data_IF_296759515831
#
_entry.id   IF_296759515831
#
_cell.length_a   1.000
_cell.length_b   1.000
_cell.length_c   1.000
_cell.angle_alpha   90.00
_cell.angle_beta   90.00
_cell.angle_gamma   90.00
#
_symmetry.space_group_name_H-M   'P 1'
#
loop_
_entity.id
_entity.type
_entity.pdbx_description
1 polymer ?
#
# COMPACT_ATOMS: atom_id res chain seq x y z
N UNK A 1 -32.66 18.61 2.13
CA UNK A 1 -32.37 17.41 1.78
C UNK A 1 -31.61 17.17 0.73
N UNK A 2 -31.30 17.64 -0.21
CA UNK A 2 -30.24 17.76 -0.75
C UNK A 2 -28.89 17.76 0.10
N UNK A 3 -28.30 18.67 0.82
CA UNK A 3 -27.33 18.95 1.96
C UNK A 3 -27.25 17.84 3.19
N UNK A 4 -28.81 17.18 3.10
CA UNK A 4 -28.56 16.15 4.18
C UNK A 4 -27.93 14.80 3.17
N UNK A 5 -28.60 14.84 2.17
CA UNK A 5 -27.99 13.43 1.17
C UNK A 5 -26.87 13.87 0.62
N UNK A 6 -26.37 14.66 0.37
CA UNK A 6 -24.60 14.83 0.02
C UNK A 6 -23.89 14.68 1.12
N UNK A 7 -24.54 15.19 2.22
CA UNK A 7 -23.33 14.80 3.62
C UNK A 7 -23.61 13.60 4.41
N UNK A 8 -24.39 12.73 4.19
CA UNK A 8 -24.91 11.61 4.62
C UNK A 8 -24.12 10.33 3.79
N UNK A 9 -24.09 10.61 2.27
CA UNK A 9 -22.91 9.93 1.61
C UNK A 9 -21.50 9.70 2.08
N UNK A 10 -21.30 10.43 3.02
CA UNK A 10 -19.88 10.72 3.79
C UNK A 10 -18.52 10.87 2.38
N UNK A 11 -18.68 11.46 1.28
CA UNK A 11 -17.84 11.24 0.79
C UNK A 11 -16.46 11.83 0.96
N UNK A 12 -15.53 11.16 0.74
CA UNK A 12 -14.17 11.88 1.00
C UNK A 12 -13.08 12.39 -0.03
N UNK A 13 -12.36 13.35 0.34
CA UNK A 13 -11.33 13.70 -0.39
C UNK A 13 -9.77 13.24 -0.22
N UNK A 14 -9.27 13.27 -1.02
CA UNK A 14 -7.45 12.54 -1.12
C UNK A 14 -6.80 14.31 -0.73
N UNK A 15 -6.18 13.65 0.15
CA UNK A 15 -5.26 15.30 0.96
C UNK A 15 -3.62 14.55 0.43
N UNK A 16 -3.15 15.01 -0.77
CA UNK A 16 -1.61 14.72 -0.75
C UNK A 16 -0.40 15.44 0.22
N UNK A 17 -0.12 14.49 1.12
CA UNK A 17 0.79 15.69 1.77
C UNK A 17 1.77 15.06 1.91
N UNK A 18 3.39 15.72 2.10
CA UNK A 18 4.75 15.21 2.31
C UNK A 18 5.11 15.03 3.62
N UNK A 19 5.78 14.06 4.05
CA UNK A 19 5.64 13.24 5.02
C UNK A 19 6.64 14.17 6.07
N UNK A 20 6.24 15.08 6.72
CA UNK A 20 7.05 16.20 7.53
C UNK A 20 8.21 15.01 8.58
N UNK A 21 8.11 14.06 8.49
CA UNK A 21 9.26 13.09 9.61
C UNK A 21 10.79 13.42 9.33
N UNK A 22 11.51 13.57 10.33
CA UNK A 22 12.49 14.06 10.22
C UNK A 22 13.61 12.31 10.11
N UNK A 23 12.48 11.75 9.77
CA UNK A 23 13.23 10.04 9.55
C UNK A 23 12.78 9.40 8.41
N UNK A 24 13.86 8.50 8.42
CA UNK A 24 13.65 7.41 6.95
C UNK A 24 13.31 6.50 7.76
N UNK A 25 12.32 5.75 6.80
CA UNK A 25 11.90 4.73 7.86
C UNK A 25 12.95 3.32 6.91
N UNK A 26 13.48 2.57 7.41
CA UNK A 26 13.83 1.18 6.66
C UNK A 26 13.05 0.22 6.54
N UNK A 27 13.06 0.09 5.15
CA UNK A 27 12.02 -1.17 4.29
C UNK A 27 12.80 -2.37 4.59
N UNK A 28 11.67 -3.35 5.12
CA UNK A 28 11.72 -4.53 4.47
C UNK A 28 12.33 -5.17 3.44
N UNK A 29 13.47 -5.76 3.01
CA UNK A 29 14.03 -6.43 1.96
C UNK A 29 14.20 -7.98 1.16
N UNK A 30 13.54 -8.27 1.02
CA UNK A 30 13.46 -9.79 0.51
C UNK A 30 14.23 -10.09 -0.84
N UNK A 31 15.06 -10.82 -0.55
CA UNK A 31 15.98 -11.57 -1.78
C UNK A 31 15.57 -12.89 -1.75
N UNK A 32 15.02 -12.99 -3.28
CA UNK A 32 14.60 -14.63 -3.93
C UNK A 32 15.53 -15.14 -4.62
N UNK A 33 16.04 -16.02 -4.78
CA UNK A 33 16.46 -16.88 -5.73
C UNK A 33 15.56 -18.37 -5.91
N UNK A 34 15.85 -18.75 -7.40
CA UNK A 34 15.44 -20.07 -8.06
C UNK A 34 15.42 -20.87 -7.11
N UNK A 35 14.22 -21.64 -6.83
CA UNK A 35 14.36 -23.12 -5.78
C UNK A 35 15.69 -24.17 -6.27
N UNK A 36 15.68 -25.07 -7.52
CA UNK A 36 16.68 -24.97 -7.72
C UNK A 36 18.29 -25.01 -7.62
N UNK A 37 18.41 -23.48 -7.37
CA UNK A 37 19.92 -22.95 -7.34
C UNK A 37 20.50 -22.96 -6.09
N UNK A 38 19.32 -23.02 -4.84
CA UNK A 38 19.90 -22.67 -3.70
C UNK A 38 20.09 -24.59 -3.45
N UNK A 39 19.76 -25.48 -3.84
CA UNK A 39 20.05 -26.88 -3.23
C UNK A 39 21.68 -26.96 -3.28
N UNK A 40 21.93 -27.67 -2.37
CA UNK A 40 23.02 -28.06 -1.70
C UNK A 40 23.64 -29.03 -2.50
N UNK A 41 24.96 -29.13 -3.34
CA UNK A 41 25.36 -29.65 -3.98
C UNK A 41 25.94 -31.29 -2.98
N UNK A 42 26.12 -31.22 -2.07
CA UNK A 42 26.35 -32.09 -0.89
C UNK A 42 24.96 -32.93 -0.50
N UNK A 43 24.35 -32.39 -0.87
CA UNK A 43 22.76 -32.95 -0.45
C UNK A 43 21.99 -33.34 -2.08
N UNK A 44 22.39 -33.40 -2.98
CA UNK A 44 21.92 -33.81 -4.29
C UNK A 44 21.88 -35.35 -4.34
N UNK A 45 22.28 -36.19 -3.66
CA UNK A 45 22.61 -37.39 -3.55
C UNK A 45 21.40 -38.01 -3.07
N UNK A 46 20.99 -37.21 -1.60
CA UNK A 46 19.49 -37.45 -1.14
C UNK A 46 18.14 -36.93 -1.64
N UNK A 47 17.99 -36.21 -2.71
CA UNK A 47 17.70 -35.52 -2.89
C UNK A 47 16.40 -36.78 -4.59
N UNK A 48 18.08 -36.73 -5.29
CA UNK A 48 17.61 -37.94 -6.61
C UNK A 48 18.99 -38.29 -6.91
N UNK A 49 19.39 -39.78 -6.29
CA UNK A 49 20.27 -40.37 -6.77
C UNK A 49 20.69 -40.37 -8.11
N UNK A 50 19.73 -40.31 -9.10
CA UNK A 50 20.24 -40.96 -10.72
C UNK A 50 20.75 -39.24 -11.02
N UNK A 51 20.76 -38.29 -11.18
CA UNK A 51 21.28 -37.34 -11.19
C UNK A 51 22.98 -36.67 -10.52
N UNK A 52 23.22 -38.22 -9.86
CA UNK A 52 24.47 -37.42 -8.90
C UNK A 52 25.65 -37.20 -10.04
N UNK A 53 25.82 -39.12 -10.86
CA UNK A 53 26.81 -39.28 -11.34
C UNK A 53 26.26 -38.30 -11.95
N UNK A 54 25.99 -37.44 -12.53
CA UNK A 54 26.00 -36.10 -14.17
C UNK A 54 26.57 -35.17 -13.09
N UNK A 55 26.51 -34.79 -11.74
CA UNK A 55 27.14 -33.83 -11.42
C UNK A 55 28.58 -34.36 -10.26
N UNK A 56 28.73 -35.29 -10.39
CA UNK A 56 30.09 -35.42 -9.70
C UNK A 56 31.48 -35.33 -10.58
N UNK A 57 32.43 -34.48 -9.41
CA UNK A 57 33.42 -33.83 -9.91
C UNK A 57 33.04 -32.49 -10.93
N UNK A 58 32.00 -32.15 -11.09
CA UNK A 58 31.70 -31.36 -11.46
C UNK A 58 31.58 -29.44 -10.52
N UNK A 59 32.22 -28.33 -11.49
CA UNK A 59 32.00 -27.24 -10.09
C UNK A 59 30.69 -26.52 -10.16
N UNK A 60 30.55 -25.97 -8.94
CA UNK A 60 29.61 -25.71 -8.96
C UNK A 60 28.35 -24.52 -9.47
N UNK A 61 29.39 -24.05 -10.48
CA UNK A 61 29.36 -23.28 -11.40
C UNK A 61 28.78 -24.16 -12.65
N UNK A 62 29.50 -25.25 -13.11
CA UNK A 62 28.72 -26.18 -14.40
C UNK A 62 27.73 -26.46 -13.54
N UNK A 63 27.22 -27.25 -12.26
CA UNK A 63 26.17 -27.54 -12.11
C UNK A 63 25.01 -26.14 -12.28
N UNK A 64 25.01 -25.15 -11.69
CA UNK A 64 24.15 -24.45 -12.06
C UNK A 64 23.77 -24.30 -13.30
N UNK A 65 24.48 -24.49 -14.36
CA UNK A 65 24.85 -24.31 -15.78
C UNK A 65 23.97 -25.68 -16.10
N UNK A 66 24.19 -27.13 -15.56
CA UNK A 66 23.50 -27.95 -16.08
C UNK A 66 22.04 -27.42 -15.11
N UNK A 67 21.80 -27.10 -14.33
CA UNK A 67 20.30 -27.14 -14.11
C UNK A 67 19.67 -26.09 -14.30
N UNK A 68 19.92 -24.78 -15.13
CA UNK A 68 19.82 -24.49 -16.88
C UNK A 68 18.67 -25.21 -17.26
N UNK A 69 19.31 -26.72 -17.91
CA UNK A 69 18.53 -27.39 -18.43
C UNK A 69 17.19 -27.97 -17.93
N UNK A 70 16.42 -27.63 -18.40
CA UNK A 70 14.70 -28.16 -18.19
C UNK A 70 14.71 -29.49 -17.63
N UNK A 71 15.46 -30.65 -18.38
CA UNK A 71 15.16 -32.07 -17.89
C UNK A 71 16.08 -32.38 -16.32
N UNK A 72 17.08 -31.91 -16.71
CA UNK A 72 17.59 -31.74 -15.22
C UNK A 72 16.62 -31.41 -13.70
N UNK A 73 16.15 -29.89 -13.82
CA UNK A 73 15.44 -28.80 -13.31
C UNK A 73 14.53 -29.72 -13.01
N UNK A 74 13.65 -30.52 -13.89
CA UNK A 74 11.73 -30.21 -13.34
C UNK A 74 12.52 -32.24 -12.86
N UNK A 75 13.12 -32.31 -13.13
CA UNK A 75 13.44 -33.99 -12.14
C UNK A 75 13.83 -33.74 -10.50
N UNK A 76 14.82 -32.84 -11.00
CA UNK A 76 15.34 -32.15 -9.25
C UNK A 76 14.31 -31.70 -8.35
N UNK A 77 13.12 -30.59 -9.19
CA UNK A 77 12.70 -30.23 -8.35
C UNK A 77 11.03 -30.88 -7.78
N UNK A 78 10.86 -31.87 -8.77
CA UNK A 78 9.78 -33.19 -8.87
C UNK A 78 10.38 -33.48 -7.26
N UNK A 79 11.66 -34.21 -7.08
CA UNK A 79 11.73 -34.70 -6.45
C UNK A 79 11.89 -34.39 -4.50
N UNK A 80 12.71 -33.03 -4.81
CA UNK A 80 12.93 -31.86 -3.52
C UNK A 80 11.05 -31.35 -3.30
N UNK A 81 9.88 -31.47 -4.31
CA UNK A 81 8.74 -31.07 -4.10
C UNK A 81 7.89 -32.23 -3.20
N UNK A 82 8.64 -33.35 -3.42
CA UNK A 82 7.70 -34.85 -2.77
C UNK A 82 8.36 -35.16 -1.27
N UNK A 83 9.49 -33.64 -0.92
CA UNK A 83 10.01 -33.84 0.58
C UNK A 83 8.85 -32.61 1.61
N UNK A 84 9.16 -32.65 2.89
CA UNK A 84 7.92 -31.99 3.43
C UNK A 84 9.18 -30.49 3.75
N UNK A 85 8.58 -29.64 3.74
CA UNK A 85 9.09 -27.95 3.52
C UNK A 85 10.16 -27.64 4.59
N UNK A 86 9.53 -28.09 5.86
CA UNK A 86 10.97 -28.62 6.83
C UNK A 86 12.28 -29.14 5.81
N UNK A 87 12.10 -29.81 5.73
CA UNK A 87 13.16 -31.16 4.91
C UNK A 87 13.61 -30.22 3.66
N UNK A 88 13.13 -29.50 2.94
CA UNK A 88 13.37 -28.51 1.60
C UNK A 88 14.02 -27.80 2.28
N UNK A 89 14.08 -27.18 3.58
CA UNK A 89 14.73 -25.61 4.04
C UNK A 89 15.98 -26.37 4.51
N UNK A 90 15.78 -27.99 4.96
CA UNK A 90 17.86 -28.27 5.45
C UNK A 90 18.27 -28.86 3.99
N UNK A 91 17.96 -29.37 2.78
CA UNK A 91 18.56 -29.58 1.70
C UNK A 91 18.46 -28.39 0.89
N UNK A 92 17.96 -26.94 1.30
CA UNK A 92 18.56 -26.03 0.52
C UNK A 92 19.55 -25.11 1.31
N UNK A 93 20.14 -24.04 0.51
CA UNK A 93 21.21 -22.66 1.49
C UNK A 93 20.48 -21.82 2.19
N UNK A 94 21.44 -22.05 3.86
CA UNK A 94 20.97 -21.04 4.64
C UNK A 94 21.33 -19.39 4.56
N UNK A 95 20.76 -18.75 5.21
CA UNK A 95 21.44 -17.46 5.53
C UNK A 95 22.25 -17.05 5.01
N UNK A 96 23.62 -17.56 6.54
CA UNK A 96 24.30 -17.88 6.82
C UNK A 96 25.67 -18.36 5.77
N UNK A 97 25.49 -18.86 4.55
CA UNK A 97 26.10 -19.61 3.43
C UNK A 97 25.59 -18.29 2.33
N UNK A 98 24.22 -18.05 1.82
CA UNK A 98 23.83 -17.10 0.90
C UNK A 98 24.01 -15.72 1.09
N UNK A 99 24.20 -15.46 2.15
CA UNK A 99 24.84 -13.89 2.49
C UNK A 99 26.30 -13.99 2.47
N UNK A 100 27.07 -12.86 1.98
CA UNK A 100 28.87 -13.17 2.16
C UNK A 100 28.76 -11.85 3.09
N UNK A 101 28.71 -10.89 2.99
CA UNK A 101 27.95 -9.62 3.99
C UNK A 101 26.78 -8.99 4.29
N UNK A 102 26.46 -8.53 5.09
CA UNK A 102 25.48 -7.68 4.94
C UNK A 102 25.47 -6.61 6.57
N UNK A 103 25.74 -5.41 5.72
CA UNK A 103 25.96 -4.35 6.51
C UNK A 103 24.99 -3.06 6.36
N UNK A 104 24.64 -2.66 7.73
CA UNK A 104 23.24 -1.78 7.72
C UNK A 104 23.94 -0.24 8.41
N UNK A 105 23.75 1.00 8.03
CA UNK A 105 23.96 2.05 8.59
C UNK A 105 23.17 2.32 10.09
N UNK A 106 24.00 2.81 11.03
CA UNK A 106 23.29 2.53 12.21
C UNK A 106 21.68 3.21 12.51
N UNK A 107 20.96 2.38 12.84
CA UNK A 107 19.49 2.97 13.41
C UNK A 107 19.83 3.92 14.80
N UNK A 108 18.12 4.63 14.75
CA UNK A 108 18.64 5.55 15.78
C UNK A 108 18.59 4.80 17.34
N UNK A 109 17.55 3.88 17.65
CA UNK A 109 17.24 2.83 18.71
C UNK A 109 18.65 2.11 19.04
N UNK A 110 19.69 1.67 18.12
CA UNK A 110 20.89 1.18 18.42
C UNK A 110 21.82 2.31 18.90
N UNK A 111 21.89 3.36 19.09
CA UNK A 111 22.48 4.59 19.46
C UNK A 111 21.96 4.93 21.15
N UNK A 112 21.07 4.57 21.36
CA UNK A 112 20.56 4.90 22.37
C UNK A 112 20.92 3.68 23.99
N UNK A 113 22.35 3.17 23.24
CA UNK A 113 22.47 2.69 24.66
C UNK A 113 22.49 2.99 26.36
N UNK A 114 22.83 2.52 27.17
CA UNK A 114 22.87 3.42 28.75
C UNK A 114 24.03 4.23 29.28
N UNK A 115 25.03 4.64 27.90
CA UNK A 115 25.68 5.82 28.06
C UNK A 115 25.40 7.01 28.01
N UNK A 116 23.91 7.39 27.68
CA UNK A 116 23.31 8.53 26.70
C UNK A 116 22.94 9.54 28.37
N UNK A 117 23.30 9.22 29.29
CA UNK A 117 22.84 10.00 30.40
C UNK A 117 23.78 11.27 30.85
N UNK A 118 24.87 11.40 29.38
CA UNK A 118 25.39 12.47 29.49
C UNK A 118 24.99 13.80 28.12
N UNK A 119 24.17 13.04 27.18
CA UNK A 119 23.89 13.64 26.01
C UNK A 119 22.76 14.28 25.84
N UNK A 120 22.43 15.15 26.69
CA UNK A 120 21.43 16.47 27.02
C UNK A 120 21.47 16.63 25.25
N UNK A 121 20.18 16.12 24.33
CA UNK A 121 19.48 16.18 23.60
C UNK A 121 18.85 17.81 23.18
N UNK A 122 19.59 18.72 24.01
CA UNK A 122 19.25 20.26 23.61
C UNK A 122 19.13 20.87 22.42
N UNK A 123 18.49 21.18 22.00
CA UNK A 123 18.15 21.15 20.55
C UNK A 123 19.02 21.47 19.25
N UNK A 124 19.56 20.97 18.65
CA UNK A 124 20.24 20.84 17.44
C UNK A 124 19.77 21.57 16.72
N UNK A 125 20.01 23.44 17.16
CA UNK A 125 19.87 24.60 16.45
C UNK A 125 20.21 24.25 14.74
N UNK A 126 19.57 24.18 13.59
CA UNK A 126 20.71 23.47 12.31
C UNK A 126 20.89 24.29 11.94
N UNK A 127 20.74 26.03 11.70
CA UNK A 127 20.98 27.37 11.33
C UNK A 127 22.32 27.74 11.70
N UNK A 128 23.03 26.97 11.09
CA UNK A 128 24.52 27.62 10.10
C UNK A 128 25.27 26.47 9.48
N UNK A 129 24.70 26.03 8.26
CA UNK A 129 25.65 25.02 7.88
C UNK A 129 26.65 26.27 7.18
N UNK A 130 27.83 26.40 7.26
CA UNK A 130 29.01 27.47 7.20
C UNK A 130 30.39 26.98 7.35
N UNK A 131 31.06 26.26 6.01
CA UNK A 131 31.62 25.45 5.84
C UNK A 131 33.37 26.23 6.57
N UNK A 132 33.81 26.11 7.76
CA UNK A 132 35.25 25.77 7.55
C UNK A 132 35.51 25.71 9.08
N UNK A 133 36.37 24.75 9.29
CA UNK A 133 37.69 24.47 10.64
C UNK A 133 36.60 24.28 12.48
N UNK A 134 36.04 23.07 11.89
CA UNK A 134 36.51 21.87 12.99
C UNK A 134 35.40 20.33 12.57
N UNK A 135 36.40 19.58 11.96
CA UNK A 135 36.48 18.26 11.51
C UNK A 135 36.74 17.64 12.15
N UNK A 136 35.89 17.05 13.51
CA UNK A 136 36.00 16.32 13.99
C UNK A 136 34.63 15.40 14.67
N UNK A 137 35.05 13.82 13.57
CA UNK A 137 34.60 12.54 13.86
C UNK A 137 32.85 12.20 13.93
N UNK A 138 32.88 13.33 13.20
CA UNK A 138 31.16 12.83 12.54
C UNK A 138 31.37 11.92 11.55
N UNK A 139 32.06 11.41 10.85
CA UNK A 139 32.21 10.76 9.73
C UNK A 139 32.41 9.44 10.34
N UNK A 140 32.93 9.65 11.55
CA UNK A 140 33.21 8.18 12.49
C UNK A 140 32.06 7.64 13.33
N UNK A 141 31.36 8.47 13.28
CA UNK A 141 30.46 7.89 14.49
C UNK A 141 28.85 7.10 13.54
N UNK A 142 28.86 6.74 12.59
CA UNK A 142 28.03 5.80 11.95
C UNK A 142 28.41 4.92 11.75
N UNK A 143 29.28 3.91 12.55
CA UNK A 143 29.14 2.29 12.73
C UNK A 143 28.45 1.63 11.48
N UNK A 144 28.81 0.71 11.01
CA UNK A 144 27.91 0.04 10.20
C UNK A 144 27.76 -1.36 10.98
N UNK A 145 26.26 -1.93 11.01
CA UNK A 145 25.98 -2.92 12.01
C UNK A 145 25.52 -4.05 10.63
N UNK A 146 25.79 -5.42 11.48
CA UNK A 146 25.38 -6.39 11.06
C UNK A 146 24.10 -6.69 10.35
N UNK A 147 23.40 -7.03 9.26
CA UNK A 147 22.01 -7.02 8.89
C UNK A 147 21.52 -7.64 10.25
N UNK A 148 22.06 -8.83 10.71
CA UNK A 148 21.45 -9.59 11.67
C UNK A 148 21.43 -9.21 12.99
N UNK A 149 22.30 -8.26 13.53
CA UNK A 149 22.17 -7.86 14.84
C UNK A 149 20.80 -6.84 14.70
N UNK A 150 20.01 -6.63 13.67
CA UNK A 150 18.52 -5.22 13.33
C UNK A 150 17.56 -6.40 14.10
N UNK A 151 17.56 -7.65 13.29
CA UNK A 151 16.59 -8.85 12.86
C UNK A 151 17.08 -10.19 12.50
N UNK A 152 16.66 -10.98 13.03
CA UNK A 152 16.79 -11.95 12.36
C UNK A 152 16.24 -12.07 11.10
N UNK A 153 17.40 -13.07 9.90
CA UNK A 153 17.38 -13.03 8.77
C UNK A 153 15.71 -14.19 8.55
N UNK A 154 15.03 -14.18 8.21
CA UNK A 154 13.90 -15.10 8.05
C UNK A 154 13.98 -15.46 6.55
N UNK A 155 13.82 -16.77 6.97
CA UNK A 155 14.06 -17.84 5.48
C UNK A 155 12.90 -18.27 5.28
N UNK A 156 12.21 -18.59 3.79
CA UNK A 156 11.11 -18.89 3.47
C UNK A 156 10.94 -19.42 2.18
N UNK A 157 10.39 -20.63 1.96
CA UNK A 157 10.15 -21.50 0.53
C UNK A 157 8.81 -21.39 0.42
N UNK A 158 8.55 -20.99 -1.47
CA UNK A 158 7.54 -21.17 -2.08
C UNK A 158 7.56 -22.33 -2.80
N UNK A 159 7.13 -22.78 -3.45
CA UNK A 159 7.06 -23.84 -4.93
C UNK A 159 7.98 -23.71 -6.12
N UNK A 160 8.35 -22.51 -6.40
CA UNK A 160 9.42 -21.96 -6.88
C UNK A 160 10.50 -20.71 -6.38
N UNK A 161 10.53 -21.15 -5.39
CA UNK A 161 11.64 -19.80 -4.86
C UNK A 161 12.24 -20.22 -3.70
N UNK A 162 13.48 -19.81 -3.08
CA UNK A 162 13.77 -20.15 -1.69
C UNK A 162 13.90 -18.05 -1.26
N UNK A 163 13.70 -17.75 -0.21
CA UNK A 163 13.47 -16.47 -0.35
C UNK A 163 14.25 -15.83 1.60
N UNK A 164 14.92 -14.85 1.50
CA UNK A 164 15.82 -14.41 2.25
C UNK A 164 14.53 -12.93 2.67
N UNK A 165 14.54 -12.98 4.00
CA UNK A 165 14.02 -10.94 4.27
C UNK A 165 15.03 -10.89 5.09
N UNK A 166 15.23 -9.72 5.22
CA UNK A 166 16.02 -8.85 5.97
C UNK A 166 15.22 -7.52 6.67
N UNK A 167 15.40 -7.44 7.59
CA UNK A 167 14.60 -6.36 8.20
C UNK A 167 12.96 -6.23 8.94
N UNK A 168 12.75 -7.86 8.46
CA UNK A 168 11.15 -7.98 9.11
C UNK A 168 10.95 -7.95 10.49
N UNK A 169 10.12 -7.15 11.09
CA UNK A 169 9.28 -6.65 12.09
C UNK A 169 8.08 -6.68 12.31
N UNK A 170 7.37 -7.84 12.33
CA UNK A 170 5.56 -6.97 12.51
C UNK A 170 5.32 -5.89 13.84
N UNK A 171 5.96 -5.82 14.36
CA UNK A 171 5.99 -4.37 15.25
C UNK A 171 6.73 -3.51 15.21
N UNK A 172 7.32 -3.16 13.71
CA UNK A 172 7.98 -2.40 13.48
C UNK A 172 7.66 -0.51 13.12
N UNK A 173 6.38 -0.09 13.09
CA UNK A 173 5.85 0.44 12.64
C UNK A 173 6.23 1.98 13.11
N UNK A 174 5.98 1.90 14.74
CA UNK A 174 6.12 2.93 15.58
C UNK A 174 7.74 2.86 15.98
N UNK A 175 8.51 1.48 15.70
CA UNK A 175 9.97 0.75 15.98
C UNK A 175 11.44 1.89 15.95
N UNK A 176 11.27 3.00 16.66
CA UNK A 176 13.00 4.12 16.68
C UNK A 176 14.26 2.98 16.38
N UNK A 177 14.05 1.82 16.47
CA UNK A 177 15.05 0.63 15.90
C UNK A 177 15.19 0.81 14.17
N UNK A 178 14.30 1.32 13.42
CA UNK A 178 14.12 1.06 12.01
C UNK A 178 14.17 2.53 11.51
N UNK A 179 14.66 3.51 12.83
CA UNK A 179 14.35 5.01 11.68
C UNK A 179 15.83 5.79 11.59
N UNK A 180 15.91 5.87 10.25
CA UNK A 180 17.38 6.56 10.38
C UNK A 180 17.46 8.42 10.12
N UNK A 181 18.28 9.30 11.20
CA UNK A 181 17.59 11.00 10.49
C UNK A 181 17.83 11.36 9.16
N UNK A 182 16.60 12.20 8.41
CA UNK A 182 16.81 12.24 7.15
C UNK A 182 18.06 13.07 6.85
N UNK A 183 18.87 13.77 7.80
CA UNK A 183 20.08 13.99 7.41
C UNK A 183 21.02 13.25 7.51
N UNK A 184 21.08 12.34 7.83
CA UNK A 184 21.82 11.12 8.08
C UNK A 184 22.07 10.73 6.77
N UNK A 185 20.75 9.81 6.44
CA UNK A 185 20.59 9.05 5.10
C UNK A 185 20.99 10.13 4.35
N UNK A 186 20.80 11.06 3.94
CA UNK A 186 21.26 11.81 2.66
C UNK A 186 22.23 11.94 2.71
N UNK A 187 23.51 11.91 3.60
CA UNK A 187 25.23 12.32 3.34
C UNK A 187 25.43 10.54 3.48
N UNK A 188 24.81 9.17 3.56
CA UNK A 188 25.13 7.63 3.04
C UNK A 188 25.46 7.62 1.73
N UNK A 189 26.37 6.73 1.18
CA UNK A 189 25.75 6.73 -0.22
C UNK A 189 25.00 5.11 -0.11
N UNK A 190 24.52 4.53 0.72
CA UNK A 190 23.65 3.12 0.88
C UNK A 190 23.28 3.06 2.06
N UNK A 191 22.02 2.69 2.53
CA UNK A 191 21.43 2.36 3.77
C UNK A 191 21.91 1.00 3.96
N UNK A 192 22.05 -0.26 3.21
CA UNK A 192 22.32 -0.88 3.32
C UNK A 192 23.17 -1.82 2.11
N UNK A 193 24.06 -2.12 2.81
CA UNK A 193 25.15 -2.93 1.67
C UNK A 193 25.12 -4.05 1.86
N UNK A 194 24.61 -5.03 0.21
CA UNK A 194 24.41 -6.51 0.54
C UNK A 194 25.39 -7.29 -0.51
N UNK A 195 26.19 -8.56 -0.03
CA UNK A 195 26.94 -8.63 -0.51
C UNK A 195 26.43 -10.43 -0.61
N UNK A 196 25.85 -11.23 -1.50
CA UNK A 196 25.41 -12.37 -1.92
C UNK A 196 26.18 -13.31 -2.94
N UNK A 197 25.86 -14.76 -2.09
CA UNK A 197 27.15 -15.44 -2.80
C UNK A 197 26.20 -15.91 -3.89
N UNK A 198 27.03 -15.45 -5.26
CA UNK A 198 26.24 -15.69 -6.82
C UNK A 198 26.00 -17.60 -7.13
N UNK A 199 26.93 -18.45 -6.47
CA UNK A 199 26.84 -19.69 -6.73
C UNK A 199 25.52 -20.28 -6.41
N UNK A 200 24.57 -19.33 -5.63
CA UNK A 200 22.96 -19.78 -4.91
C UNK A 200 22.23 -18.66 -5.41
N UNK A 201 22.29 -18.00 -6.37
CA UNK A 201 21.81 -16.76 -7.18
C UNK A 201 21.65 -16.74 -8.65
N UNK A 202 20.25 -17.30 -8.70
CA UNK A 202 19.75 -17.88 -10.38
C UNK A 202 18.56 -17.42 -10.68
N UNK A 203 17.82 -16.89 -11.50
CA UNK A 203 16.70 -15.86 -11.68
C UNK A 203 16.14 -15.33 -10.09
N UNK A 204 17.38 -14.18 -10.00
CA UNK A 204 16.93 -13.95 -8.77
C UNK A 204 15.77 -12.72 -8.57
N UNK A 205 14.97 -12.26 -7.39
CA UNK A 205 14.24 -11.36 -7.47
C UNK A 205 14.62 -10.72 -5.94
N UNK A 206 14.59 -9.16 -6.27
CA UNK A 206 14.33 -8.44 -4.97
C UNK A 206 13.21 -7.98 -4.45
N UNK A 207 12.21 -7.77 -3.54
CA UNK A 207 11.39 -7.26 -2.89
C UNK A 207 12.13 -5.98 -1.99
N UNK A 208 10.89 -4.87 -1.75
CA UNK A 208 11.09 -4.08 -1.23
C UNK A 208 9.66 -3.30 -0.99
N UNK A 209 9.47 -3.59 1.03
CA UNK A 209 8.20 -4.21 1.43
C UNK A 209 8.36 -3.44 2.20
N UNK A 210 6.96 -2.58 3.21
CA UNK A 210 6.65 -2.76 4.46
C UNK A 210 7.52 -3.94 5.82
N UNK A 211 8.34 -3.08 6.45
CA UNK A 211 8.88 -4.32 7.36
C UNK A 211 7.62 -5.46 8.33
N UNK A 212 6.40 -4.98 8.00
CA UNK A 212 5.68 -5.39 9.01
C UNK A 212 5.02 -6.31 8.56
N UNK A 213 5.22 -6.53 6.99
CA UNK A 213 4.46 -7.54 5.97
C UNK A 213 5.40 -8.07 5.33
N UNK A 214 4.92 -9.36 5.02
CA UNK A 214 5.79 -10.41 4.17
C UNK A 214 5.22 -10.20 2.83
N UNK A 215 7.02 -10.17 1.87
CA UNK A 215 7.12 -10.04 1.00
C UNK A 215 5.86 -10.21 -0.06
N UNK A 216 5.02 -11.82 0.37
CA UNK A 216 4.49 -12.27 -0.15
C UNK A 216 3.06 -11.67 -0.98
N UNK A 217 3.18 -9.72 -0.25
CA UNK A 217 2.36 -9.09 0.07
C UNK A 217 2.76 -8.17 -1.16
N UNK A 218 3.71 -7.89 -1.84
CA UNK A 218 4.15 -6.80 -2.84
C UNK A 218 3.02 -7.10 -4.01
N UNK A 219 2.26 -5.81 -4.34
CA UNK A 219 2.17 -5.76 -5.22
C UNK A 219 2.95 -5.60 -6.15
N UNK A 220 3.07 -6.16 -7.73
CA UNK A 220 4.21 -6.27 -9.05
C UNK A 220 4.59 -5.06 -8.93
N UNK A 221 4.95 -3.88 -8.48
CA UNK A 221 5.35 -2.79 -9.10
C UNK A 221 6.72 -2.68 -7.84
N UNK A 222 6.61 -3.37 -6.78
CA UNK A 222 8.22 -4.05 -5.83
C UNK A 222 9.04 -4.85 -6.19
N UNK A 223 8.89 -5.23 -7.14
CA UNK A 223 9.88 -6.83 -7.64
C UNK A 223 10.44 -6.36 -8.63
N UNK A 224 11.91 -6.06 -8.59
CA UNK A 224 12.94 -6.20 -9.11
C UNK A 224 13.74 -7.36 -9.85
N UNK A 225 14.04 -8.03 -11.10
CA UNK A 225 14.61 -9.18 -11.54
C UNK A 225 16.13 -8.93 -11.77
N UNK A 226 16.85 -9.35 -10.66
CA UNK A 226 18.17 -9.55 -10.95
C UNK A 226 19.13 -10.65 -11.70
N UNK A 227 20.04 -10.18 -12.56
CA UNK A 227 20.44 -11.11 -13.66
C UNK A 227 22.01 -11.00 -12.55
N UNK A 228 22.36 -12.35 -11.76
CA UNK A 228 23.91 -12.28 -11.06
C UNK A 228 24.69 -12.40 -12.02
N UNK A 229 24.33 -13.16 -13.42
CA UNK A 229 25.26 -13.69 -14.22
C UNK A 229 25.95 -12.25 -15.37
N UNK A 230 24.63 -11.50 -15.54
CA UNK A 230 24.95 -10.24 -16.49
C UNK A 230 25.44 -8.93 -15.62
N UNK A 231 25.35 -8.95 -14.16
CA UNK A 231 25.60 -7.90 -13.11
C UNK A 231 26.94 -8.30 -12.45
N UNK A 232 27.49 -7.41 -11.84
CA UNK A 232 28.10 -7.43 -10.48
C UNK A 232 27.76 -6.69 -9.48
N UNK A 233 26.97 -5.63 -9.38
CA UNK A 233 26.35 -4.90 -8.88
C UNK A 233 24.89 -4.56 -9.56
N UNK A 234 23.95 -4.10 -8.24
CA UNK A 234 22.97 -3.21 -8.68
C UNK A 234 22.23 -2.18 -7.24
N UNK A 235 22.87 -0.86 -7.65
CA UNK A 235 22.06 -0.35 -6.83
C UNK A 235 20.12 0.10 -6.64
N UNK A 236 19.47 0.05 -5.58
CA UNK A 236 18.27 -0.41 -5.85
C UNK A 236 17.45 1.07 -4.73
N UNK A 237 16.61 2.32 -5.61
CA UNK A 237 16.46 3.32 -4.96
C UNK A 237 14.86 2.90 -4.76
N UNK A 238 14.26 3.49 -3.81
CA UNK A 238 12.74 3.41 -3.23
C UNK A 238 12.17 4.44 -2.95
N UNK A 239 10.60 4.54 -3.17
CA UNK A 239 10.05 5.75 -2.89
C UNK A 239 9.17 4.54 -1.50
N UNK A 240 8.79 5.39 -0.51
CA UNK A 240 7.80 5.10 0.29
C UNK A 240 6.38 6.04 0.04
N UNK A 241 5.20 5.13 0.17
CA UNK A 241 3.86 5.65 -0.29
C UNK A 241 2.93 5.23 0.84
N UNK A 242 1.69 6.34 1.66
CA UNK A 242 1.39 5.35 2.76
C UNK A 242 -0.06 6.19 1.79
N UNK A 243 -1.00 5.43 2.00
CA UNK A 243 -2.33 5.56 2.21
C UNK A 243 -3.21 5.24 3.14
N UNK A 244 -4.08 6.33 3.59
CA UNK A 244 -4.82 6.34 4.66
C UNK A 244 -6.42 6.15 3.94
N UNK A 245 -7.09 5.54 4.67
CA UNK A 245 -8.29 5.64 4.26
C UNK A 245 -9.17 5.72 5.75
N UNK A 246 -10.53 6.09 4.98
CA UNK A 246 -11.67 6.01 6.19
C UNK A 246 -12.36 5.23 6.88
N UNK A 247 -12.26 4.93 7.92
CA UNK A 247 -13.44 3.38 8.48
C UNK A 247 -14.97 3.94 8.03
N UNK A 248 -16.01 2.91 8.15
CA UNK A 248 -17.66 3.63 8.09
C UNK A 248 -17.88 4.68 9.17
N UNK A 249 -18.65 5.25 8.90
CA UNK A 249 -19.42 5.54 7.67
C UNK A 249 -19.06 6.47 6.12
N UNK A 250 -17.92 6.47 6.17
CA UNK A 250 -17.19 6.78 5.13
C UNK A 250 -17.05 5.93 3.74
N UNK A 251 -17.83 6.60 3.17
CA UNK A 251 -17.20 5.92 1.18
C UNK A 251 -16.03 4.84 0.93
N UNK A 252 -14.93 5.31 1.12
CA UNK A 252 -13.64 4.51 1.64
C UNK A 252 -14.65 2.88 2.19
N UNK A 253 -15.01 3.20 3.28
CA UNK A 253 -15.42 1.82 4.19
C UNK A 253 -14.25 0.93 4.32
N UNK A 254 -12.76 1.15 4.67
CA UNK A 254 -12.20 0.62 4.83
C UNK A 254 -12.33 -0.52 6.16
N UNK A 255 -11.35 -1.51 6.58
CA UNK A 255 -11.26 -2.20 7.47
C UNK A 255 -9.77 -2.30 8.26
N UNK A 256 -9.53 -2.42 9.30
CA UNK A 256 -8.06 -1.92 10.20
C UNK A 256 -8.01 -4.02 10.59
N UNK A 257 -7.35 -4.65 9.79
CA UNK A 257 -7.34 -6.08 9.78
C UNK A 257 -6.34 -6.37 11.14
N UNK A 258 -5.58 -5.71 11.60
CA UNK A 258 -4.61 -5.10 13.06
C UNK A 258 -5.53 -5.63 14.18
N UNK A 259 -6.87 -5.23 14.12
CA UNK A 259 -8.06 -5.75 15.29
C UNK A 259 -7.99 -7.09 15.51
N UNK A 260 -7.99 -8.14 14.39
CA UNK A 260 -8.20 -9.31 14.15
C UNK A 260 -7.03 -10.15 14.11
N UNK A 261 -5.38 -9.52 14.35
CA UNK A 261 -4.02 -9.80 14.50
C UNK A 261 -3.81 -10.33 13.44
N UNK A 262 -4.46 -9.80 12.26
CA UNK A 262 -3.35 -9.56 10.70
C UNK A 262 -3.06 -8.82 10.41
N UNK A 263 -1.77 -8.65 9.66
CA UNK A 263 -1.09 -7.49 9.03
C UNK A 263 -1.59 -6.50 8.70
N UNK A 264 -2.14 -7.02 7.68
CA UNK A 264 -3.25 -6.12 6.41
C UNK A 264 -4.22 -7.51 5.82
N UNK A 265 -4.96 -6.99 4.46
CA UNK A 265 -6.18 -7.54 4.14
C UNK A 265 -5.25 -8.87 3.57
N UNK A 266 -4.31 -8.92 2.73
CA UNK A 266 -3.79 -10.07 2.19
C UNK A 266 -3.00 -11.08 2.84
N UNK A 267 -2.53 -10.91 4.02
CA UNK A 267 -2.40 -11.41 5.60
C UNK A 267 -3.37 -12.18 5.59
N UNK A 268 -4.76 -11.42 6.23
CA UNK A 268 -5.66 -12.40 6.18
C UNK A 268 -5.87 -13.23 5.18
N UNK A 269 -6.06 -12.98 3.93
CA UNK A 269 -6.60 -13.73 2.65
C UNK A 269 -5.51 -14.91 2.68
N UNK A 270 -4.03 -14.55 2.71
CA UNK A 270 -3.31 -15.91 2.43
C UNK A 270 -2.93 -16.96 4.16
N UNK A 271 -3.66 -16.43 5.18
CA UNK A 271 -3.46 -17.07 6.39
C UNK A 271 -5.13 -17.90 6.07
N UNK A 272 -6.40 -17.26 5.42
CA UNK A 272 -7.44 -18.40 5.20
C UNK A 272 -7.07 -19.46 3.55
N UNK A 273 -6.37 -18.79 2.85
CA UNK A 273 -5.81 -19.76 1.79
C UNK A 273 -5.44 -20.81 2.21
N UNK A 274 -4.23 -20.32 2.84
CA UNK A 274 -3.11 -21.79 3.81
C UNK A 274 -4.18 -22.64 4.50
N UNK A 275 -5.33 -21.95 5.38
CA UNK A 275 -5.76 -22.82 6.54
C UNK A 275 -6.96 -23.66 5.51
N UNK A 276 -7.16 -23.49 4.45
CA UNK A 276 -8.35 -24.00 3.35
C UNK A 276 -6.87 -25.23 2.73
N UNK A 277 -6.07 -24.81 2.72
CA UNK A 277 -5.22 -25.99 1.82
C UNK A 277 -5.02 -27.18 2.67
N UNK A 278 -4.32 -26.78 4.04
CA UNK A 278 -4.39 -27.75 4.86
C UNK A 278 -5.26 -28.38 5.53
N UNK A 279 -6.75 -28.11 4.74
CA UNK A 279 -7.54 -29.23 5.23
C UNK A 279 -7.79 -30.26 3.78
N UNK A 280 -7.26 -29.75 2.92
CA UNK A 280 -7.47 -30.29 1.50
C UNK A 280 -5.60 -31.36 1.57
N UNK A 281 -4.86 -31.26 1.17
CA UNK A 281 -3.77 -32.40 0.88
C UNK A 281 -2.19 -31.42 0.81
N UNK A 282 -2.29 -30.33 1.16
CA UNK A 282 -1.06 -29.36 1.36
C UNK A 282 -0.72 -27.70 1.85
N UNK A 283 0.40 -27.21 1.82
CA UNK A 283 0.64 -26.19 1.93
C UNK A 283 0.45 -25.49 0.33
N UNK A 284 -0.14 -24.69 0.10
CA UNK A 284 -0.09 -23.86 -1.06
C UNK A 284 1.03 -23.26 -1.73
N UNK A 285 1.44 -23.70 -3.06
CA UNK A 285 2.64 -23.34 -3.71
C UNK A 285 3.00 -22.09 -3.81
N UNK A 286 1.97 -20.78 -3.89
CA UNK A 286 2.55 -19.50 -3.80
C UNK A 286 2.94 -18.67 -2.46
N UNK A 287 2.24 -19.61 -1.70
CA UNK A 287 2.50 -19.10 -0.18
C UNK A 287 3.59 -19.37 0.09
N UNK A 288 5.02 -18.69 0.95
CA UNK A 288 5.91 -18.74 0.93
C UNK A 288 5.77 -19.24 2.57
N UNK A 289 6.50 -20.60 3.19
CA UNK A 289 6.49 -21.47 4.10
C UNK A 289 7.52 -21.02 5.07
N UNK A 290 7.78 -21.04 6.19
CA UNK A 290 8.63 -20.83 7.19
C UNK A 290 9.79 -22.10 7.48
N UNK A 291 10.48 -22.20 8.09
CA UNK A 291 11.35 -23.59 8.41
C UNK A 291 10.49 -24.13 9.49
N UNK A 292 9.51 -23.90 9.88
CA UNK A 292 8.69 -24.64 11.13
C UNK A 292 7.31 -25.52 10.08
N UNK A 293 7.15 -25.21 8.77
CA UNK A 293 6.46 -25.97 8.16
C UNK A 293 6.70 -27.78 8.06
N UNK A 294 6.14 -28.84 8.83
CA UNK A 294 6.10 -29.74 8.43
C UNK A 294 5.46 -30.30 7.39
N UNK A 295 4.74 -29.54 6.26
CA UNK A 295 4.11 -30.40 5.65
C UNK A 295 4.48 -29.82 3.90
N UNK A 296 3.78 -30.83 3.18
CA UNK A 296 4.64 -31.02 2.10
C UNK A 296 3.44 -29.56 1.02
N UNK A 297 3.96 -29.38 -0.05
CA UNK A 297 3.41 -28.35 -1.27
C UNK A 297 2.07 -29.70 -1.68
N UNK A 298 0.93 -29.16 -1.80
CA UNK A 298 -0.31 -29.10 -2.32
C UNK A 298 -0.36 -29.79 -3.81
N UNK A 299 -0.85 -31.03 -3.97
CA UNK A 299 -0.25 -31.66 -5.20
C UNK A 299 -1.45 -31.06 -6.19
N UNK A 300 -2.74 -30.32 -5.80
CA UNK A 300 -3.61 -29.49 -6.37
C UNK A 300 -3.14 -28.45 -7.12
N UNK A 301 -1.31 -28.06 -6.48
CA UNK A 301 -0.36 -26.81 -7.27
C UNK A 301 0.61 -27.90 -8.17
N UNK A 302 0.78 -28.68 -8.01
CA UNK A 302 1.54 -29.57 -9.32
C UNK A 302 0.61 -29.84 -10.56
N UNK A 303 -0.56 -29.30 -10.61
CA UNK A 303 -1.79 -29.90 -11.89
C UNK A 303 -0.26 -29.05 -13.07
N UNK A 304 -1.15 -29.41 -14.34
CA UNK A 304 0.32 -28.85 -15.69
C UNK A 304 -0.21 -27.59 -16.07
N UNK A 305 -1.36 -27.43 -15.85
CA UNK A 305 -2.71 -26.23 -15.95
C UNK A 305 -2.25 -24.79 -15.44
N UNK A 306 -1.43 -24.92 -13.89
CA UNK A 306 -1.05 -23.92 -13.16
C UNK A 306 0.08 -23.55 -13.48
N UNK A 307 1.04 -24.34 -13.92
CA UNK A 307 2.17 -23.40 -14.88
C UNK A 307 1.70 -22.96 -15.89
N UNK A 308 0.54 -22.67 -15.85
CA UNK A 308 0.45 -21.44 -17.40
C UNK A 308 0.05 -19.87 -16.50
N UNK A 309 0.15 -19.88 -15.41
CA UNK A 309 0.85 -18.00 -14.56
C UNK A 309 -0.79 -18.07 -13.80
N UNK A 310 -1.42 -18.63 -13.84
CA UNK A 310 -2.91 -18.24 -12.77
C UNK A 310 -1.97 -18.70 -11.38
N UNK A 311 -1.95 -17.87 -10.69
CA UNK A 311 -1.60 -18.89 -9.37
C UNK A 311 -3.29 -19.02 -8.12
N UNK A 312 -4.07 -18.60 -8.61
CA UNK A 312 -5.13 -18.85 -7.95
C UNK A 312 -5.65 -20.39 -8.06
N UNK A 313 -5.47 -21.36 -8.78
CA UNK A 313 -5.78 -22.62 -10.17
C UNK A 313 -5.94 -23.85 -9.15
N UNK A 314 -5.71 -23.64 -7.75
CA UNK A 314 -5.96 -24.84 -6.58
C UNK A 314 -7.07 -24.99 -5.80
N UNK A 315 -7.58 -24.18 -5.36
CA UNK A 315 -9.08 -23.80 -4.82
C UNK A 315 -10.04 -23.59 -6.07
N UNK A 316 -11.00 -23.77 -5.17
CA UNK A 316 -12.60 -23.94 -5.78
C UNK A 316 -13.14 -22.40 -6.19
N UNK A 317 -13.44 -21.82 -6.93
CA UNK A 317 -13.78 -20.58 -6.83
C UNK A 317 -14.77 -20.14 -5.83
N UNK A 318 -15.06 -21.35 -5.09
CA UNK A 318 -16.13 -21.02 -4.09
C UNK A 318 -15.32 -20.95 -2.60
N UNK A 319 -14.65 -21.66 -2.68
CA UNK A 319 -13.28 -20.95 -1.49
C UNK A 319 -12.47 -20.00 -1.64
N UNK A 320 -12.00 -19.71 -2.85
CA UNK A 320 -11.74 -17.94 -2.59
C UNK A 320 -12.57 -17.20 -2.31
N UNK A 321 -14.26 -17.07 -3.09
CA UNK A 321 -15.04 -16.32 -2.68
C UNK A 321 -15.19 -16.51 -1.30
N UNK A 322 -15.08 -17.63 -0.51
CA UNK A 322 -15.64 -17.91 1.10
C UNK A 322 -14.12 -17.29 1.99
N UNK A 323 -12.83 -17.12 1.34
CA UNK A 323 -11.64 -16.54 2.36
C UNK A 323 -12.20 -14.66 1.48
N UNK A 324 -12.95 -14.56 0.66
CA UNK A 324 -12.70 -12.74 0.29
C UNK A 324 -14.16 -12.21 0.99
N UNK A 325 -15.18 -13.30 0.88
CA UNK A 325 -15.91 -12.76 2.26
C UNK A 325 -15.38 -12.78 3.86
N UNK A 326 -14.99 -13.31 4.27
CA UNK A 326 -14.19 -13.65 5.35
C UNK A 326 -13.20 -12.40 5.89
N UNK A 327 -12.41 -12.31 5.18
CA UNK A 327 -11.14 -11.21 4.84
C UNK A 327 -11.88 -9.84 4.18
N UNK A 328 -13.15 -9.79 4.27
CA UNK A 328 -13.82 -8.32 3.78
C UNK A 328 -13.77 -7.99 2.33
N UNK A 329 -14.38 -7.42 1.50
CA UNK A 329 -14.55 -6.58 0.29
C UNK A 329 -13.87 -4.93 0.81
N UNK A 330 -13.10 -5.13 1.76
CA UNK A 330 -12.68 -3.59 2.31
C UNK A 330 -11.30 -3.67 2.62
N UNK A 331 -10.42 -2.35 2.01
CA UNK A 331 -9.80 -1.88 1.87
C UNK A 331 -8.61 -1.83 2.98
N UNK A 332 -7.75 -2.15 3.22
CA UNK A 332 -6.92 -1.55 4.54
C UNK A 332 -7.01 -0.36 4.85
N UNK A 333 -7.21 0.13 5.98
CA UNK A 333 -7.32 1.58 6.94
C UNK A 333 -6.16 2.29 7.01
N UNK A 334 -4.84 1.43 6.66
CA UNK A 334 -3.88 1.79 6.33
C UNK A 334 -2.75 1.00 5.59
N UNK A 335 -2.27 1.36 3.74
CA UNK A 335 -1.23 0.77 3.55
C UNK A 335 -0.48 1.36 3.36
N UNK A 336 0.47 0.14 3.47
CA UNK A 336 2.11 0.92 2.93
C UNK A 336 2.67 0.66 1.71
N UNK A 337 3.20 1.26 0.40
CA UNK A 337 3.82 0.82 -0.53
C UNK A 337 5.12 1.35 -0.84
N UNK A 338 5.37 0.37 -1.74
CA UNK A 338 7.31 0.95 -2.07
C UNK A 338 7.25 1.24 -3.39
N UNK A 339 7.45 2.12 -4.25
CA UNK A 339 7.89 2.28 -5.53
C UNK A 339 9.63 1.89 -5.63
N UNK A 340 9.58 0.95 -6.28
CA UNK A 340 11.21 0.44 -6.41
C UNK A 340 11.74 0.41 -7.69
N UNK A 341 13.00 1.19 -7.75
CA UNK A 341 13.92 1.46 -8.90
C UNK A 341 15.00 1.39 -8.60
N UNK A 342 16.02 0.29 -10.00
CA UNK A 342 16.97 0.02 -10.56
C UNK A 342 17.70 1.26 -10.64
N UNK A 343 18.95 2.01 -9.95
CA UNK A 343 19.17 3.08 -10.20
C UNK A 343 20.70 3.36 -10.94
N UNK A 344 20.90 2.09 -10.43
CA UNK A 344 22.59 2.01 -10.96
C UNK A 344 22.57 0.31 -11.46
N UNK A 345 23.28 -0.12 -12.48
CA UNK A 345 23.99 -1.39 -12.86
C UNK A 345 24.95 -1.33 -13.15
N UNK A 346 26.30 -1.75 -12.37
CA UNK A 346 27.41 -2.40 -13.28
C UNK A 346 27.01 -4.09 -13.89
N UNK A 347 27.36 -3.52 -15.14
CA UNK A 347 27.90 -4.87 -15.46
C UNK A 347 29.09 -5.61 -15.10
N UNK A 348 29.24 -6.95 -15.31
CA UNK A 348 30.43 -7.52 -15.42
C UNK A 348 31.19 -7.76 -16.48
N UNK A 349 32.36 -7.43 -16.52
CA UNK A 349 33.51 -7.62 -17.14
C UNK A 349 33.82 -9.29 -17.82
N UNK A 350 33.78 -9.60 -18.61
CA UNK A 350 34.55 -10.74 -18.98
C UNK A 350 35.24 -11.45 -17.87
N UNK A 351 36.65 -10.78 -17.31
CA UNK A 351 37.70 -11.64 -16.90
C UNK A 351 36.67 -11.63 -15.27
N UNK A 352 35.97 -10.50 -14.30
CA UNK A 352 34.98 -10.79 -13.74
C UNK A 352 34.15 -12.00 -13.71
N UNK A 353 33.74 -11.87 -14.73
CA UNK A 353 32.51 -13.03 -15.19
C UNK A 353 33.36 -14.59 -14.66
N UNK A 354 34.30 -14.92 -14.29
CA UNK A 354 34.98 -16.31 -13.79
C UNK A 354 35.57 -16.25 -12.43
N UNK A 355 35.78 -14.94 -12.18
CA UNK A 355 36.24 -15.20 -10.91
C UNK A 355 35.82 -14.56 -9.86
N UNK A 356 34.73 -13.75 -9.88
CA UNK A 356 33.68 -12.86 -8.85
C UNK A 356 32.98 -14.36 -8.53
N UNK A 357 32.32 -14.71 -7.57
CA UNK A 357 31.37 -15.25 -7.13
C UNK A 357 30.88 -14.74 -5.83
N UNK A 358 31.13 -13.26 -6.34
CA UNK A 358 30.08 -12.37 -5.25
C UNK A 358 28.76 -11.41 -6.36
N UNK A 359 27.64 -11.14 -5.59
CA UNK A 359 26.62 -10.27 -6.32
C UNK A 359 26.75 -9.38 -5.52
N UNK A 360 26.70 -8.02 -5.80
CA UNK A 360 26.11 -6.99 -4.52
C UNK A 360 25.11 -6.33 -4.97
N UNK A 361 24.20 -5.86 -4.03
CA UNK A 361 23.07 -5.01 -3.60
C UNK A 361 23.48 -3.94 -3.08
N UNK A 362 23.06 -2.64 -3.75
CA UNK A 362 23.33 -1.58 -2.68
C UNK A 362 22.07 -0.54 -2.60
N UNK A 363 21.27 -0.78 -1.62
CA UNK A 363 19.97 0.26 -0.96
C UNK A 363 20.23 1.45 -0.88
N UNK A 364 19.70 2.08 -1.89
CA UNK A 364 19.44 3.68 -1.97
C UNK A 364 19.21 4.38 -0.81
N UNK A 365 19.18 5.47 -0.27
CA UNK A 365 18.63 6.22 0.63
C UNK A 365 17.75 7.17 -0.28
N UNK A 366 16.08 6.91 -0.13
CA UNK A 366 15.32 8.12 -0.66
C UNK A 366 15.52 9.39 -1.27
N UNK A 367 15.59 9.95 -2.21
CA UNK A 367 15.84 10.67 -2.73
C UNK A 367 14.63 11.82 -2.52
N UNK A 368 13.35 11.50 -2.74
CA UNK A 368 12.06 12.20 -2.87
C UNK A 368 11.71 11.86 -1.55
N UNK A 369 10.84 13.33 -0.89
CA UNK A 369 10.00 13.09 0.62
C UNK A 369 8.80 12.18 0.28
N UNK A 370 8.50 11.35 1.83
CA UNK A 370 7.66 10.11 1.19
C UNK A 370 6.21 10.88 1.35
N UNK A 371 5.74 9.92 0.29
CA UNK A 371 4.23 10.51 0.28
C UNK A 371 2.64 10.12 1.06
N UNK A 372 2.03 11.01 1.92
CA UNK A 372 1.08 10.85 2.35
C UNK A 372 -0.25 10.83 1.72
N UNK A 373 -0.82 9.85 1.23
CA UNK A 373 -2.17 10.18 0.05
C UNK A 373 -3.12 9.78 1.45
N UNK A 374 -3.67 10.95 2.12
CA UNK A 374 -4.84 10.75 3.56
C UNK A 374 -6.26 11.12 2.96
N UNK A 375 -7.11 10.09 2.93
CA UNK A 375 -8.69 10.42 2.83
C UNK A 375 -8.82 11.05 3.68
N UNK A 376 -9.39 12.31 3.77
CA UNK A 376 -9.86 13.17 4.46
C UNK A 376 -11.64 13.50 4.18
N UNK A 377 -12.78 13.51 5.26
CA UNK A 377 -13.82 13.91 5.22
C UNK A 377 -14.19 15.17 4.58
N UNK A 378 -14.54 14.84 3.20
CA UNK A 378 -14.61 15.75 2.17
C UNK A 378 -15.31 17.36 2.58
N UNK A 379 -16.56 17.19 3.75
CA UNK A 379 -17.04 17.99 4.21
C UNK A 379 -16.62 18.21 5.62
N UNK A 380 -15.95 19.07 6.48
CA UNK A 380 -15.98 19.11 8.27
C UNK A 380 -17.79 19.08 8.67
N UNK A 381 -17.64 18.65 10.12
CA UNK A 381 -18.73 18.76 10.68
C UNK A 381 -18.99 20.21 10.74
N UNK A 382 -17.98 21.42 10.78
CA UNK A 382 -18.27 22.88 10.91
C UNK A 382 -18.92 23.38 9.87
N UNK A 383 -18.52 23.12 8.38
CA UNK A 383 -18.93 23.33 7.26
C UNK A 383 -20.42 22.72 7.07
N UNK A 384 -20.88 21.55 7.59
CA UNK A 384 -22.19 21.43 7.70
C UNK A 384 -23.04 22.62 8.48
N UNK A 385 -22.95 22.73 9.49
CA UNK A 385 -23.30 23.63 11.02
C UNK A 385 -23.42 24.83 9.87
N UNK A 386 -22.14 25.42 9.38
CA UNK A 386 -22.09 27.07 8.40
C UNK A 386 -23.41 26.75 7.49
N UNK A 387 -23.67 25.73 6.92
CA UNK A 387 -24.49 25.82 5.92
C UNK A 387 -25.76 25.21 6.43
N UNK A 388 -25.89 24.57 7.32
CA UNK A 388 -27.20 24.60 7.96
C UNK A 388 -27.84 25.88 9.08
N UNK A 389 -26.73 26.81 9.74
CA UNK A 389 -26.56 27.39 10.21
C UNK A 389 -27.22 28.97 9.32
N UNK A 390 -26.54 28.91 7.79
CA UNK A 390 -26.92 29.46 7.01
C UNK A 390 -28.61 29.61 6.40
N UNK A 391 -29.01 28.39 6.18
CA UNK A 391 -30.34 27.96 5.89
C UNK A 391 -30.99 28.59 7.01
N UNK A 392 -30.76 28.09 8.26
CA UNK A 392 -31.77 28.55 9.00
C UNK A 392 -32.13 29.82 9.31
N UNK A 393 -31.09 30.63 9.41
CA UNK A 393 -30.24 32.19 9.21
C UNK A 393 -31.47 33.06 8.11
N UNK A 394 -31.38 32.52 6.83
CA UNK A 394 -31.88 32.94 6.08
C UNK A 394 -33.35 33.03 6.09
N UNK A 395 -34.04 31.41 6.32
CA UNK A 395 -35.14 31.29 6.29
C UNK A 395 -35.69 32.13 7.47
N UNK A 396 -34.92 32.23 8.57
CA UNK A 396 -35.82 33.25 9.85
C UNK A 396 -36.01 34.50 9.27
N UNK A 397 -34.78 34.75 8.75
CA UNK A 397 -34.50 36.13 8.23
C UNK A 397 -36.17 36.63 7.09
N UNK A 398 -35.92 35.68 6.12
CA UNK A 398 -37.18 35.89 5.48
C UNK A 398 -38.91 35.96 6.07
N UNK A 399 -38.63 35.32 7.55
CA UNK A 399 -39.79 34.82 8.14
C UNK A 399 -39.99 36.75 8.74
N UNK A 400 -39.03 36.62 9.57
CA UNK A 400 -39.05 38.72 10.07
C UNK A 400 -39.64 39.25 9.19
N UNK A 401 -39.43 39.26 8.15
CA UNK A 401 -39.46 40.27 7.19
C UNK A 401 -41.03 40.20 6.48
N UNK A 402 -41.54 38.95 6.22
CA UNK A 402 -43.02 38.47 6.24
C UNK A 402 -43.93 39.36 6.93
N UNK A 403 -43.43 38.81 8.18
CA UNK A 403 -44.37 39.20 9.02
C UNK A 403 -44.49 40.67 9.80
N UNK A 404 -42.83 41.44 9.50
CA UNK A 404 -43.12 43.01 9.29
C UNK A 404 -44.00 43.41 8.35
N UNK A 405 -43.64 42.94 7.06
CA UNK A 405 -45.01 43.79 5.99
C UNK A 405 -46.33 43.21 5.79
N UNK A 406 -46.66 42.29 6.52
CA UNK A 406 -48.42 41.70 7.54
C UNK A 406 -48.34 42.85 8.07
N UNK A 407 -47.57 43.51 9.15
CA UNK A 407 -48.13 44.25 10.28
C UNK A 407 -48.04 45.72 9.87
N UNK A 408 -47.15 45.73 9.14
CA UNK A 408 -47.22 47.27 7.86
C UNK A 408 -48.61 47.22 7.42
N UNK A 409 -48.90 46.08 6.43
CA UNK A 409 -50.65 46.05 5.83
C UNK A 409 -51.43 46.18 6.40
N UNK A 410 -51.67 45.28 7.74
CA UNK A 410 -53.10 45.90 8.57
C UNK A 410 -52.59 46.71 9.45
N UNK A 411 -51.23 47.69 9.89
CA UNK A 411 -51.78 49.17 10.43
C UNK A 411 -52.12 50.11 9.11
N UNK A 412 -51.74 50.00 7.96
CA UNK A 412 -52.39 50.63 6.49
C UNK A 412 -53.89 50.05 6.18
N UNK A 413 -54.01 49.44 6.69
CA UNK A 413 -55.01 49.45 6.58
C UNK A 413 -56.47 49.57 7.52
N UNK A 414 -55.71 49.37 8.61
CA UNK A 414 -56.34 50.12 9.76
C UNK A 414 -56.94 51.71 9.77
N UNK A 415 -55.84 52.05 9.49
CA UNK A 415 -55.24 53.71 9.12
C UNK A 415 -56.36 53.81 7.91
N UNK A 416 -56.61 53.25 6.69
CA UNK A 416 -57.70 53.51 5.73
C UNK A 416 -58.92 53.00 5.89
N UNK A 417 -59.27 52.64 6.73
CA UNK A 417 -60.80 52.03 7.47
C UNK A 417 -61.13 52.97 8.74
N UNK A 418 -60.04 53.79 9.41
CA UNK A 418 -60.64 54.75 10.20
C UNK A 418 -60.51 56.14 9.01
N UNK A 419 -59.97 56.13 8.23
CA UNK A 419 -60.30 57.50 7.09
C UNK A 419 -61.34 57.46 6.34
N UNK A 420 -62.11 55.93 5.66
CA UNK A 420 -62.82 55.86 5.06
C UNK A 420 -64.43 55.63 6.02
N UNK A 421 -63.99 55.48 7.20
CA UNK A 421 -65.13 55.88 8.03
C UNK A 421 -65.79 57.13 7.70
N UNK A 422 -64.50 57.85 7.88
CA UNK A 422 -64.90 59.48 8.12
C UNK A 422 -65.76 60.36 6.83
N UNK A 423 -64.97 59.58 5.32
CA UNK A 423 -65.51 59.24 4.28
C UNK A 423 -67.13 58.60 3.91
N UNK A 424 -67.50 57.65 4.70
CA UNK A 424 -68.75 56.62 4.50
C UNK A 424 -69.36 57.78 5.33
N UNK A 425 -69.36 58.17 6.48
CA UNK A 425 -70.22 59.42 7.38
C UNK A 425 -70.12 60.59 6.07
N UNK A 426 -69.40 60.39 5.27
CA UNK A 426 -69.90 62.10 4.51
C UNK A 426 -70.58 61.51 3.40
N UNK A 427 -70.61 59.99 2.79
CA UNK A 427 -71.65 59.89 1.55
C UNK A 427 -72.77 59.03 1.99
N UNK A 428 -72.93 59.01 2.74
CA UNK A 428 -74.42 58.29 3.36
C UNK A 428 -75.78 59.54 3.66
N UNK A 429 -75.28 60.90 2.78
CA UNK A 429 -76.56 61.77 2.26
C UNK A 429 -76.61 61.90 1.51
N UNK A 430 -76.04 61.17 0.43
CA UNK A 430 -76.63 61.61 -0.91
C UNK A 430 -76.23 60.45 -1.86
N UNK A 431 -77.62 59.74 -1.85
CA UNK A 431 -77.67 59.59 -3.75
C UNK A 431 -78.59 57.96 -3.38
N UNK A 432 -79.89 58.18 -3.14
CA UNK A 432 -80.69 57.04 -3.67
C UNK A 432 -80.95 57.44 -4.86
N UNK A 433 -81.01 57.06 -6.68
CA UNK A 433 -81.62 56.72 -7.39
C UNK A 433 -80.76 55.89 -8.46
N UNK A 434 -81.37 55.22 -9.33
CA UNK A 434 -81.61 54.10 -10.37
C UNK A 434 -80.56 53.23 -10.59
N UNK A 435 -80.52 52.33 -11.49
CA UNK A 435 -81.09 51.65 -12.57
C UNK A 435 -80.30 50.60 -13.42
N UNK A 436 -80.97 49.36 -13.64
CA UNK A 436 -80.91 49.23 -14.72
C UNK A 436 -79.51 48.20 -15.38
N UNK A 437 -79.37 47.09 -15.52
CA UNK A 437 -79.20 45.98 -16.33
C UNK A 437 -78.08 46.87 -17.77
N UNK A 438 -77.60 46.18 -18.14
CA UNK A 438 -77.11 44.86 -19.32
C UNK A 438 -76.32 43.72 -19.42
N UNK A 439 -76.49 42.58 -20.06
CA UNK A 439 -75.80 41.70 -20.44
C UNK A 439 -74.91 41.62 -21.66
N UNK A 440 -74.26 41.13 -21.54
CA UNK A 440 -73.26 40.11 -22.88
C UNK A 440 -71.98 40.14 -22.97
N UNK A 441 -71.20 38.82 -23.02
CA UNK A 441 -69.96 39.00 -23.53
C UNK A 441 -69.10 37.91 -22.96
N UNK A 442 -68.88 37.08 -22.91
CA UNK A 442 -67.80 35.98 -22.51
C UNK A 442 -67.08 36.12 -24.10
N UNK A 443 -65.72 35.97 -24.21
CA UNK A 443 -65.15 35.62 -25.17
C UNK A 443 -63.71 34.43 -24.07
N UNK A 444 -63.47 33.13 -24.70
CA UNK A 444 -62.67 32.29 -24.29
C UNK A 444 -61.19 32.96 -24.64
N UNK A 445 -60.19 32.65 -24.59
CA UNK A 445 -58.59 32.59 -25.05
C UNK A 445 -58.05 31.22 -23.59
N UNK A 446 -57.72 29.87 -24.38
CA UNK A 446 -57.26 29.15 -24.03
C UNK A 446 -55.78 28.82 -24.74
N UNK A 447 -55.31 28.00 -24.08
CA UNK A 447 -53.77 27.60 -24.97
C UNK A 447 -52.69 27.62 -24.55
N UNK A 448 -51.55 27.46 -23.27
CA UNK A 448 -50.41 26.48 -23.24
C UNK A 448 -49.51 26.54 -24.09
N UNK A 449 -48.15 27.52 -24.11
CA UNK A 449 -46.99 27.30 -24.95
C UNK A 449 -45.88 26.27 -24.32
N UNK A 450 -45.69 25.24 -24.73
CA UNK A 450 -44.65 24.33 -23.97
C UNK A 450 -43.66 24.78 -24.81
N UNK A 451 -42.54 24.68 -23.75
CA UNK A 451 -40.97 24.96 -23.79
C UNK A 451 -40.03 23.67 -23.76
N UNK A 452 -39.81 23.43 -25.28
CA UNK A 452 -38.70 21.94 -25.45
C UNK A 452 -37.42 22.34 -25.35
N UNK A 453 -37.18 21.74 -24.43
CA UNK A 453 -35.93 21.85 -24.05
C UNK A 453 -35.20 20.52 -24.31
N UNK A 454 -34.89 20.45 -25.28
CA UNK A 454 -33.84 19.19 -26.59
C UNK A 454 -32.46 19.28 -25.52
N UNK A 455 -31.99 18.13 -24.16
CA UNK A 455 -30.61 17.72 -24.21
C UNK A 455 -29.68 17.18 -25.50
N UNK A 456 -28.78 17.77 -26.00
CA UNK A 456 -27.39 16.74 -26.68
C UNK A 456 -26.89 15.58 -25.83
N UNK A 457 -27.76 14.55 -25.66
CA UNK A 457 -26.63 13.64 -25.31
C UNK A 457 -25.90 13.17 -26.52
N UNK A 458 -24.44 13.02 -25.60
CA UNK A 458 -23.28 12.95 -26.79
C UNK A 458 -22.65 11.95 -25.82
N UNK A 459 -22.68 10.25 -26.81
CA UNK A 459 -22.07 9.09 -26.69
C UNK A 459 -20.66 9.67 -26.85
N UNK A 460 -20.00 9.40 -25.81
CA UNK A 460 -18.44 8.80 -26.12
C UNK A 460 -18.28 7.52 -25.85
N UNK A 461 -17.78 6.35 -26.94
CA UNK A 461 -17.34 5.56 -27.22
C UNK A 461 -15.93 5.53 -26.73
N UNK A 462 -15.18 5.23 -25.77
CA UNK A 462 -14.01 4.84 -25.45
C UNK A 462 -13.19 3.48 -26.00
N UNK A 463 -12.96 3.62 -27.25
CA UNK A 463 -12.16 2.24 -27.75
C UNK A 463 -10.94 2.71 -26.81
N UNK A 464 -10.07 1.50 -26.16
CA UNK A 464 -8.95 1.65 -25.86
C UNK A 464 -8.47 0.24 -26.20
N UNK A 465 -6.84 0.68 -27.08
CA UNK A 465 -6.05 -0.37 -27.93
C UNK A 465 -4.78 -0.21 -26.41
#
# INVERSE_FOLDING_TARGET
>A
YLVCDLYFRYPTTVDIRVDPSPFVHLPGVTVCSELSSTILVEKLIAIEPSIYDDFVGKTRTEISLMLKKRKHRDKLIKSLLSQTIDKQHELTVSSTKFFKLCQLATPLGQLIGPQIDQFSIKSFDFDNWDLKSNKLNLKAAYNKINCSSLSTIQETISYEFKCFTLFLNRTAYDDINYQIPKDVAANLKYLAWIELNRDFMFNGLIYIHSPEMSHQYSSSSSTQQLDPDKHQFVSIAFERKITKLLPPPYATKCYDYRRDGYACRDDCMTQCKTKRYLQLDGWPGDVYADQNVTRKFSKMWTNPWSSAGHLEEGLSSESLASCSRECGHRDDCQSVQYDVLTARVKERDEDDRQQSHSFTIGILPPKNFQIINEHVPKFQNIEFLIYIGGLISLYLGISVVSVGIHALSCVTFSSKHQSNIFLWFYRSIGSRSKEKQTMLGQQKTDKTIYYGLQSPEKNLQTTIH
#
